data_IF_579785164674
#
_entry.id   IF_579785164674
#
_cell.length_a   1.000
_cell.length_b   1.000
_cell.length_c   1.000
_cell.angle_alpha   90.00
_cell.angle_beta   90.00
_cell.angle_gamma   90.00
#
_symmetry.space_group_name_H-M   'P 1'
#
loop_
_entity.id
_entity.type
_entity.pdbx_description
1 polymer ?
#
# COMPACT_ATOMS: atom_id res chain seq x y z
N UNK A 1 17.33 -1.69 0.97
CA UNK A 1 16.27 -2.89 1.51
C UNK A 1 15.39 -3.40 0.10
N UNK A 2 14.25 -3.96 0.38
CA UNK A 2 13.58 -4.84 -0.07
C UNK A 2 12.40 -3.55 0.09
N UNK A 3 11.73 -3.15 -1.31
CA UNK A 3 10.31 -2.06 -1.75
C UNK A 3 9.18 -3.06 -1.59
N UNK A 4 8.48 -2.40 -0.53
CA UNK A 4 7.56 -3.52 -0.31
C UNK A 4 5.77 -2.52 -1.65
N UNK A 5 6.08 -1.64 -1.59
CA UNK A 5 5.42 -1.01 -3.31
C UNK A 5 5.71 -1.47 -4.59
N UNK A 6 6.31 -1.94 -4.82
CA UNK A 6 7.26 -2.66 -6.24
C UNK A 6 6.86 -4.06 -5.63
N UNK A 7 7.28 -4.98 -4.30
CA UNK A 7 6.71 -6.23 -4.62
C UNK A 7 5.55 -6.44 -4.84
N UNK A 8 4.41 -5.38 -4.02
CA UNK A 8 3.19 -5.85 -4.21
C UNK A 8 2.79 -5.33 -5.35
N UNK A 9 3.33 -4.50 -6.63
CA UNK A 9 2.90 -4.41 -7.97
C UNK A 9 3.74 -6.30 -8.66
N UNK A 10 4.31 -6.28 -8.56
CA UNK A 10 4.83 -8.00 -8.51
C UNK A 10 3.71 -8.58 -8.53
N UNK A 11 3.50 -8.90 -7.14
CA UNK A 11 2.42 -9.99 -6.64
C UNK A 11 0.70 -9.67 -7.72
N UNK A 12 0.71 -8.67 -7.81
CA UNK A 12 -0.52 -8.44 -8.59
C UNK A 12 -0.60 -9.18 -10.02
N UNK A 13 0.72 -9.15 -10.40
CA UNK A 13 1.08 -9.98 -11.55
C UNK A 13 0.32 -11.36 -12.19
N UNK A 14 -1.01 -11.28 -12.69
CA UNK A 14 -1.71 -12.69 -13.09
C UNK A 14 -0.62 -13.71 -13.65
N UNK A 15 -0.48 -14.75 -13.41
CA UNK A 15 -0.61 -16.03 -14.12
C UNK A 15 -0.99 -15.74 -15.95
N UNK A 16 0.22 -15.88 -16.70
CA UNK A 16 -0.21 -15.78 -18.19
C UNK A 16 -0.79 -17.29 -18.87
N UNK A 17 -0.96 -18.35 -18.32
CA UNK A 17 -1.78 -19.37 -18.30
C UNK A 17 -3.08 -19.63 -17.51
N UNK A 18 -3.36 -18.19 -16.92
CA UNK A 18 -5.06 -17.88 -16.75
C UNK A 18 -5.25 -19.16 -15.40
N UNK A 19 -4.17 -19.64 -14.27
CA UNK A 19 -4.25 -20.48 -13.70
C UNK A 19 -5.28 -19.57 -12.47
N UNK A 20 -5.83 -18.19 -12.26
CA UNK A 20 -6.72 -17.71 -11.35
C UNK A 20 -5.18 -17.39 -10.13
N UNK A 21 -4.01 -17.36 -10.37
CA UNK A 21 -2.66 -17.25 -9.05
C UNK A 21 -1.92 -16.36 -9.66
N UNK A 22 -1.15 -15.68 -8.86
CA UNK A 22 -0.16 -14.86 -9.05
C UNK A 22 0.85 -15.54 -9.67
N UNK A 23 1.70 -14.54 -10.76
CA UNK A 23 2.64 -15.13 -11.68
C UNK A 23 3.64 -15.51 -10.62
N UNK A 24 3.54 -14.78 -9.69
CA UNK A 24 4.86 -14.27 -8.85
C UNK A 24 4.69 -15.02 -7.11
N UNK A 25 4.12 -16.24 -6.98
CA UNK A 25 3.30 -16.38 -5.65
C UNK A 25 4.69 -16.03 -4.21
N UNK A 26 5.88 -15.67 -4.80
CA UNK A 26 7.05 -15.64 -3.91
C UNK A 26 6.48 -14.05 -3.83
N UNK A 27 6.45 -12.85 -4.51
CA UNK A 27 6.35 -11.52 -3.82
C UNK A 27 4.76 -12.34 -3.05
N UNK A 28 4.01 -12.23 -3.04
CA UNK A 28 2.79 -12.49 -2.35
C UNK A 28 3.30 -13.16 -0.65
N UNK A 29 3.58 -13.97 -0.91
CA UNK A 29 4.60 -14.45 0.29
C UNK A 29 5.00 -13.53 0.95
N UNK A 30 5.88 -12.89 0.67
CA UNK A 30 6.85 -12.02 0.81
C UNK A 30 6.02 -10.79 1.59
N UNK A 31 4.71 -10.29 1.19
CA UNK A 31 4.19 -9.09 1.53
C UNK A 31 3.82 -9.37 2.89
N UNK A 32 2.82 -10.95 2.95
CA UNK A 32 2.59 -12.14 4.06
C UNK A 32 3.55 -11.91 5.25
N UNK A 33 4.92 -12.05 4.95
CA UNK A 33 5.85 -12.20 5.94
C UNK A 33 6.58 -11.10 6.48
N UNK A 34 6.39 -9.55 5.85
CA UNK A 34 7.55 -8.55 6.35
C UNK A 34 6.11 -7.66 6.93
N UNK A 35 4.68 -8.00 7.18
CA UNK A 35 4.22 -6.79 8.29
C UNK A 35 4.65 -6.56 8.95
N UNK A 36 5.07 -4.94 9.43
CA UNK A 36 5.38 -4.75 10.68
C UNK A 36 4.27 -4.99 12.10
N UNK A 37 5.01 -5.23 13.13
CA UNK A 37 3.61 -4.85 13.99
C UNK A 37 2.47 -4.22 14.53
N UNK A 38 2.76 -2.11 13.88
CA UNK A 38 1.86 -1.93 13.24
C UNK A 38 0.69 -1.90 12.70
N UNK A 39 0.98 -2.94 11.53
CA UNK A 39 0.04 -3.04 10.78
C UNK A 39 0.57 -2.63 9.44
N UNK A 40 1.92 -2.24 9.10
CA UNK A 40 2.33 -1.05 7.83
C UNK A 40 3.31 -2.29 7.42
N UNK A 41 3.92 -1.52 6.19
CA UNK A 41 4.93 -2.20 5.67
C UNK A 41 5.65 -0.39 4.99
N UNK A 42 6.56 -0.77 4.81
CA UNK A 42 7.83 0.10 4.40
C UNK A 42 9.46 -0.07 5.21
N UNK A 43 10.33 1.08 5.25
CA UNK A 43 11.31 0.82 6.21
C UNK A 43 11.76 0.66 7.18
N UNK A 44 11.89 -0.15 8.33
CA UNK A 44 11.94 -0.71 9.29
C UNK A 44 12.63 0.24 10.57
N UNK A 45 13.49 0.94 9.64
CA UNK A 45 14.69 1.57 10.52
C UNK A 45 13.76 3.16 10.59
N UNK A 46 13.41 3.82 9.50
CA UNK A 46 13.32 5.05 9.80
C UNK A 46 11.66 5.24 9.31
N UNK A 47 10.81 6.22 10.05
CA UNK A 47 9.54 6.46 9.53
C UNK A 47 9.09 7.41 9.06
N UNK A 48 8.49 7.32 7.71
CA UNK A 48 8.07 8.66 6.73
C UNK A 48 6.60 7.90 7.00
N UNK A 49 5.90 8.97 6.82
CA UNK A 49 4.61 8.60 6.85
C UNK A 49 4.37 8.45 5.14
N UNK A 50 4.96 9.48 4.31
CA UNK A 50 4.81 9.17 2.88
C UNK A 50 5.30 7.45 2.58
N UNK A 51 6.38 6.97 3.10
CA UNK A 51 6.89 5.75 2.85
C UNK A 51 6.25 4.55 3.33
N UNK A 52 5.18 5.47 4.87
CA UNK A 52 4.74 3.60 5.01
C UNK A 52 3.62 3.61 4.71
N UNK A 53 2.35 5.00 4.29
CA UNK A 53 0.97 5.05 3.45
C UNK A 53 1.20 4.29 2.25
N UNK A 54 2.28 4.62 1.57
CA UNK A 54 1.98 4.27 0.28
C UNK A 54 2.93 2.35 0.04
N UNK A 55 3.23 2.03 1.03
CA UNK A 55 3.99 0.72 0.72
C UNK A 55 2.49 -0.18 1.33
N UNK A 56 2.15 0.30 2.61
CA UNK A 56 0.93 -0.13 2.88
C UNK A 56 -0.06 -0.45 2.14
N UNK A 57 -0.78 0.89 1.80
CA UNK A 57 -1.50 0.98 0.47
C UNK A 57 -1.49 -0.38 -1.12
N UNK A 58 -0.17 -0.45 -1.18
CA UNK A 58 -0.13 -0.73 -2.25
C UNK A 58 -0.25 -2.80 -1.76
N UNK A 59 0.20 -2.87 -0.47
CA UNK A 59 0.45 -4.49 0.49
C UNK A 59 -0.95 -4.52 0.62
N UNK A 60 -1.96 -3.64 0.90
CA UNK A 60 -3.48 -3.94 1.28
C UNK A 60 -3.81 -4.06 0.29
N UNK A 61 -3.84 -3.38 -1.38
CA UNK A 61 -4.22 -3.82 -2.47
C UNK A 61 -3.93 -5.19 -2.93
N UNK A 62 -3.04 -5.84 -3.01
CA UNK A 62 -2.47 -6.89 -3.21
C UNK A 62 -2.83 -8.28 -2.75
N UNK A 63 -2.58 -8.12 -1.16
CA UNK A 63 -3.88 -9.05 -0.14
C UNK A 63 -5.57 -8.95 -0.35
N UNK A 64 -6.02 -7.86 -0.69
CA UNK A 64 -7.51 -7.60 -1.28
C UNK A 64 -7.53 -8.33 -2.74
N UNK A 65 -6.89 -8.12 -3.84
CA UNK A 65 -7.38 -8.58 -4.83
C UNK A 65 -7.09 -10.12 -4.84
N UNK A 66 -5.72 -10.66 -4.53
CA UNK A 66 -6.04 -12.15 -4.10
C UNK A 66 -7.04 -12.59 -3.13
N UNK A 67 -7.29 -12.50 -2.27
CA UNK A 67 -8.48 -12.49 -1.48
C UNK A 67 -8.00 -13.41 -0.26
N UNK A 68 -6.67 -13.08 0.03
CA UNK A 68 -5.33 -13.68 0.70
C UNK A 68 -5.73 -12.93 2.03
N UNK A 69 -5.29 -13.93 3.43
CA UNK A 69 -4.67 -13.61 4.75
C UNK A 69 -5.51 -12.05 5.30
N UNK A 70 -6.67 -12.03 5.40
CA UNK A 70 -7.87 -11.06 5.95
C UNK A 70 -7.49 -10.84 7.54
N UNK A 71 -6.89 -11.16 8.51
CA UNK A 71 -6.17 -10.13 9.21
C UNK A 71 -4.88 -9.41 9.48
N UNK A 72 -4.07 -9.90 8.19
CA UNK A 72 -3.14 -8.59 7.59
C UNK A 72 -3.57 -7.92 7.52
N UNK A 73 -4.81 -8.08 6.09
CA UNK A 73 -5.45 -7.20 5.00
C UNK A 73 -5.92 -5.91 6.19
N UNK A 74 -6.92 -6.39 7.80
CA UNK A 74 -7.07 -5.15 8.73
C UNK A 74 -6.35 -4.70 9.15
N UNK A 75 -5.31 -5.60 9.76
CA UNK A 75 -4.32 -5.03 10.28
C UNK A 75 -3.65 -3.28 9.25
N UNK A 76 -3.93 -3.48 8.47
CA UNK A 76 -3.34 -2.69 7.08
C UNK A 76 -3.93 -1.61 6.35
N UNK A 77 -5.37 -1.84 6.85
CA UNK A 77 -6.41 -0.87 6.69
C UNK A 77 -6.60 -0.10 7.62
N UNK A 78 -6.62 -0.59 8.97
CA UNK A 78 -6.55 -0.03 10.41
C UNK A 78 -5.36 1.05 10.36
N UNK A 79 -4.03 1.10 10.10
CA UNK A 79 -2.99 1.63 10.11
C UNK A 79 -3.75 2.75 9.02
N UNK A 80 -3.65 2.40 7.74
CA UNK A 80 -4.03 3.70 6.98
C UNK A 80 -5.21 4.73 7.45
N UNK A 81 -6.31 3.87 8.33
CA UNK A 81 -7.01 4.76 8.90
C UNK A 81 -6.69 5.41 9.79
N UNK A 82 -5.62 5.14 10.74
CA UNK A 82 -5.01 5.90 11.92
C UNK A 82 -4.15 7.05 11.28
N UNK A 83 -3.55 6.74 9.93
CA UNK A 83 -1.98 7.68 9.86
C UNK A 83 -2.29 8.16 8.63
N UNK A 84 -3.36 8.16 8.59
CA UNK A 84 -3.18 9.17 6.45
C UNK A 84 -2.97 10.46 6.92
N UNK A 85 -4.05 11.01 7.69
CA UNK A 85 -3.74 12.57 8.26
C UNK A 85 -2.15 12.96 8.28
N UNK A 86 -1.44 12.01 8.61
CA UNK A 86 -0.16 12.97 8.86
C UNK A 86 0.50 12.82 7.41
N UNK A 87 0.22 12.41 6.47
CA UNK A 87 0.78 12.82 4.82
C UNK A 87 0.46 14.44 4.87
N UNK A 88 -0.31 15.61 5.83
CA UNK A 88 -0.91 16.72 6.00
C UNK A 88 0.84 17.76 6.55
N UNK A 89 1.41 16.82 7.60
CA UNK A 89 2.66 17.58 8.52
C UNK A 89 3.70 16.97 8.00
N UNK A 90 3.80 15.97 7.33
CA UNK A 90 5.43 15.41 6.63
C UNK A 90 5.98 16.56 5.51
N UNK A 91 7.17 16.64 5.30
CA UNK A 91 7.93 17.82 4.85
C UNK A 91 8.21 17.14 3.60
N UNK A 92 7.75 17.82 2.19
CA UNK A 92 7.85 17.33 1.18
C UNK A 92 9.27 17.12 0.59
N UNK A 93 10.52 17.94 1.35
CA UNK A 93 11.56 17.09 0.66
C UNK A 93 11.92 15.70 0.95
N UNK A 94 11.02 15.04 1.62
CA UNK A 94 11.32 13.45 1.87
C UNK A 94 10.45 13.04 1.21
N UNK A 95 9.67 13.40 0.17
CA UNK A 95 8.26 13.08 -0.36
C UNK A 95 9.12 11.74 -1.35
N UNK A 96 8.71 10.78 -1.25
CA UNK A 96 9.17 9.58 -2.30
C UNK A 96 9.41 10.08 -4.13
N UNK A 97 10.06 9.58 -4.64
CA UNK A 97 10.11 10.01 -5.98
C UNK A 97 8.47 9.64 -6.86
N UNK A 98 7.83 10.20 -7.65
CA UNK A 98 6.74 10.05 -7.91
C UNK A 98 5.55 10.14 -7.25
N UNK A 99 5.47 10.07 -5.98
CA UNK A 99 4.36 9.66 -5.02
C UNK A 99 3.28 10.22 -5.53
N UNK A 100 3.04 11.75 -5.76
CA UNK A 100 2.00 12.43 -6.38
C UNK A 100 1.35 11.97 -7.69
N UNK A 101 1.94 11.27 -8.09
CA UNK A 101 1.24 10.38 -9.53
C UNK A 101 0.71 9.15 -8.96
N UNK A 102 2.15 8.37 -8.26
CA UNK A 102 1.99 6.58 -8.04
C UNK A 102 0.40 6.79 -7.10
N UNK A 103 0.38 7.21 -5.65
CA UNK A 103 -0.55 7.22 -4.75
C UNK A 103 -1.84 7.57 -5.10
N UNK A 104 -2.40 8.77 -5.97
CA UNK A 104 -3.33 8.68 -6.44
C UNK A 104 -4.22 7.08 -7.12
N UNK A 105 -3.05 7.04 -8.16
CA UNK A 105 -3.79 5.43 -9.08
C UNK A 105 -3.86 4.69 -8.02
N UNK A 106 -2.73 4.83 -6.90
CA UNK A 106 -3.28 3.20 -5.67
C UNK A 106 -4.48 3.88 -4.86
N UNK A 107 -4.86 4.43 -4.89
CA UNK A 107 -6.70 5.08 -4.18
C UNK A 107 -7.63 4.64 -5.58
N UNK A 108 -7.19 4.54 -6.53
CA UNK A 108 -8.15 4.60 -7.59
C UNK A 108 -8.47 3.14 -7.61
N UNK A 109 -7.23 2.47 -7.87
CA UNK A 109 -7.22 0.83 -8.09
C UNK A 109 -8.06 0.30 -6.04
N UNK A 110 -7.54 0.71 -4.91
CA UNK A 110 -8.50 0.68 -3.81
C UNK A 110 -9.87 1.07 -3.86
N UNK A 111 -10.47 1.96 -4.76
CA UNK A 111 -11.59 1.84 -4.58
C UNK A 111 -12.37 1.18 -5.26
N UNK A 112 -11.45 0.67 -6.31
CA UNK A 112 -12.02 -0.16 -7.49
C UNK A 112 -12.17 -1.57 -6.99
N UNK A 113 -11.39 -1.78 -5.78
CA UNK A 113 -11.71 -2.79 -5.40
C UNK A 113 -12.47 -3.08 -3.80
N UNK A 114 -13.25 -2.14 -3.50
CA UNK A 114 -14.28 -1.50 -2.60
C UNK A 114 -13.17 -1.26 -1.15
N UNK A 115 -12.03 -1.49 -1.18
CA UNK A 115 -10.57 -0.88 0.07
C UNK A 115 -11.39 0.58 0.61
N UNK A 116 -12.26 0.48 1.79
CA UNK A 116 -12.11 2.22 2.21
C UNK A 116 -10.83 2.42 3.03
N UNK A 117 -10.52 3.63 2.15
CA UNK A 117 -9.22 4.82 2.29
C UNK A 117 -9.78 6.17 3.04
N UNK A 118 -9.28 6.67 4.05
CA UNK A 118 -10.06 7.57 4.29
C UNK A 118 -9.15 8.80 3.49
N UNK A 119 -10.50 9.54 2.74
CA UNK A 119 -10.06 10.55 1.72
C UNK A 119 -10.07 11.77 2.17
N UNK A 120 -10.27 12.18 2.94
CA UNK A 120 -11.25 13.36 4.04
C UNK A 120 -9.95 14.24 4.42
N UNK A 121 -8.68 13.93 4.03
CA UNK A 121 -7.95 14.97 4.37
C UNK A 121 -7.10 16.25 3.19
N UNK A 122 -7.13 17.69 3.50
CA UNK A 122 -6.79 18.26 2.29
C UNK A 122 -5.12 17.57 1.83
N UNK A 123 -4.62 16.86 2.06
CA UNK A 123 -3.23 16.33 2.06
C UNK A 123 -3.87 15.53 0.34
N UNK A 124 -5.07 14.80 0.53
CA UNK A 124 -5.66 14.13 -0.65
C UNK A 124 -6.16 15.31 -2.02
N UNK A 125 -6.68 16.37 -1.23
CA UNK A 125 -7.13 17.30 -2.23
C UNK A 125 -5.91 17.95 -3.06
N UNK A 126 -5.01 18.22 -2.69
CA UNK A 126 -3.80 18.47 -3.35
C UNK A 126 -3.09 17.81 -4.16
N UNK A 127 -2.85 16.56 -3.42
CA UNK A 127 -2.20 15.19 -4.57
C UNK A 127 -3.03 14.90 -6.14
N UNK A 128 -4.79 15.47 -5.62
CA UNK A 128 -5.21 15.39 -6.65
C UNK A 128 -5.45 16.85 -7.35
N UNK A 129 -4.83 17.78 -6.99
CA UNK A 129 -4.74 19.23 -7.88
C UNK A 129 -4.09 19.14 -8.85
#
# INVERSE_FOLDING_TARGET
TVSAYDTAWVALVQDVDGSGRPQFPSSLQWIVNNQHSDGSWGDRLIFSAHDRIINTLACVIALTYWNVHPNKLQKGVKFLKENIRKLEDENEEHMPIGFEVAFPSLIDIARKLEIEVPEDSPAMEEIYA
#
